data_IF_754618169277
#
_entry.id   IF_754618169277
#
_cell.length_a   1.000
_cell.length_b   1.000
_cell.length_c   1.000
_cell.angle_alpha   90.00
_cell.angle_beta   90.00
_cell.angle_gamma   90.00
#
_symmetry.space_group_name_H-M   'P 1'
#
loop_
_entity.id
_entity.type
_entity.pdbx_description
1 polymer ?
#
# COMPACT_ATOMS: atom_id res chain seq x y z
N UNK A 1 -6.99 -8.65 -0.42
CA UNK A 1 -6.94 -7.47 0.62
C UNK A 1 -6.68 -9.13 2.03
N UNK A 2 -6.97 -9.65 2.50
CA UNK A 2 -6.61 -10.44 3.46
C UNK A 2 -5.42 -11.15 3.18
N UNK A 3 -5.02 -11.71 2.20
CA UNK A 3 -3.96 -12.37 1.59
C UNK A 3 -2.57 -11.59 1.57
N UNK A 4 -2.57 -10.64 1.13
CA UNK A 4 -1.58 -9.24 0.89
C UNK A 4 -1.17 -9.29 2.24
N UNK A 5 -2.07 -9.11 3.10
CA UNK A 5 -1.77 -8.66 4.93
C UNK A 5 -0.81 -9.89 5.16
N UNK A 6 -1.80 -11.41 5.03
CA UNK A 6 -1.21 -12.43 5.72
C UNK A 6 -0.05 -12.94 5.16
N UNK A 7 0.45 -12.27 4.07
CA UNK A 7 2.06 -12.48 3.17
C UNK A 7 3.25 -11.43 3.61
N UNK A 8 2.37 -10.55 3.82
CA UNK A 8 3.89 -9.30 4.60
C UNK A 8 3.59 -8.88 6.02
N UNK A 9 2.72 -9.12 6.85
CA UNK A 9 2.53 -9.29 8.35
C UNK A 9 3.43 -9.67 8.96
N UNK A 10 4.18 -10.52 8.93
CA UNK A 10 5.51 -10.95 9.41
C UNK A 10 6.85 -9.99 9.27
N UNK A 11 6.89 -9.67 8.19
CA UNK A 11 7.63 -8.91 7.86
C UNK A 11 7.68 -7.11 8.07
N UNK A 12 6.34 -6.75 7.87
CA UNK A 12 5.98 -5.15 8.21
C UNK A 12 5.68 -5.38 9.68
N UNK A 13 5.87 -6.40 10.74
CA UNK A 13 5.87 -6.15 12.47
C UNK A 13 4.03 -6.57 12.62
N UNK A 14 3.16 -5.58 11.32
CA UNK A 14 1.66 -5.53 11.83
C UNK A 14 1.02 -5.44 10.78
N UNK A 15 -0.55 -5.35 10.38
CA UNK A 15 -0.92 -5.15 9.16
C UNK A 15 -1.53 -3.54 8.55
N UNK A 16 -0.55 -2.40 9.74
CA UNK A 16 -0.80 -1.23 9.62
C UNK A 16 -0.07 -0.93 8.34
N UNK A 17 1.51 -1.10 7.90
CA UNK A 17 1.70 -0.85 7.23
C UNK A 17 1.54 -1.34 5.88
N UNK A 18 0.65 -2.39 5.67
CA UNK A 18 0.22 -2.79 4.40
C UNK A 18 -0.80 -2.59 3.95
N UNK A 19 -1.56 -1.52 5.23
CA UNK A 19 -2.76 -1.04 4.32
C UNK A 19 -2.37 0.44 4.09
N UNK A 20 -1.64 0.93 4.90
CA UNK A 20 -0.90 2.31 4.18
C UNK A 20 -0.20 2.59 2.83
N UNK A 21 0.58 0.86 2.53
CA UNK A 21 0.96 1.08 1.25
C UNK A 21 -0.45 0.92 0.08
N UNK A 22 -0.99 0.17 0.70
CA UNK A 22 -2.18 0.36 -0.11
C UNK A 22 -2.98 1.19 -0.75
N UNK A 23 -3.31 2.35 0.46
CA UNK A 23 -4.14 3.51 0.54
C UNK A 23 -3.35 4.17 -0.16
N UNK A 24 -1.76 4.60 -0.77
CA UNK A 24 -1.51 5.25 -1.27
C UNK A 24 -1.41 4.98 -2.90
N UNK A 25 -0.91 3.67 -2.84
CA UNK A 25 -0.92 2.75 -3.82
C UNK A 25 -2.29 3.29 -4.87
N UNK A 26 -3.64 3.21 -4.37
CA UNK A 26 -5.16 3.10 -4.49
C UNK A 26 -5.41 4.84 -4.76
N UNK A 27 -4.93 5.84 -4.07
CA UNK A 27 -4.57 7.29 -4.58
C UNK A 27 -3.75 7.24 -6.29
N UNK A 28 -3.04 6.70 -6.47
CA UNK A 28 -2.35 6.62 -7.42
C UNK A 28 -2.71 6.61 -8.26
N UNK A 29 -3.60 4.80 -8.00
CA UNK A 29 -3.82 4.64 -9.29
C UNK A 29 -5.20 4.06 -9.16
N UNK A 30 -5.81 4.51 -8.51
CA UNK A 30 -7.71 3.78 -8.48
C UNK A 30 -8.65 5.44 -8.59
N UNK A 31 -7.80 6.29 -8.95
CA UNK A 31 -8.83 7.68 -8.62
C UNK A 31 -9.36 7.77 -7.73
N UNK A 32 -8.96 7.37 -6.58
CA UNK A 32 -9.22 8.05 -4.73
C UNK A 32 -8.43 9.12 -4.33
N UNK A 33 -9.28 10.37 -4.51
CA UNK A 33 -8.85 11.67 -4.10
C UNK A 33 -8.68 11.34 -2.47
N UNK A 34 -7.22 12.05 -2.03
CA UNK A 34 -7.11 11.93 -0.67
C UNK A 34 -7.33 13.59 -0.29
N UNK A 35 -7.71 14.06 0.68
CA UNK A 35 -7.83 15.10 1.07
C UNK A 35 -6.54 15.60 1.57
N UNK A 36 -5.71 16.73 1.59
CA UNK A 36 -4.54 16.97 1.74
C UNK A 36 -3.94 16.69 3.41
N UNK A 37 -4.60 16.58 4.34
CA UNK A 37 -4.38 16.52 5.49
C UNK A 37 -4.21 15.00 5.57
N UNK A 38 -5.37 14.37 5.02
CA UNK A 38 -5.39 12.41 5.01
C UNK A 38 -3.96 12.28 4.45
N UNK A 39 -3.53 12.91 3.10
CA UNK A 39 -2.20 13.04 2.32
C UNK A 39 -0.92 13.30 3.24
N UNK A 40 -1.00 13.97 3.88
CA UNK A 40 0.29 14.19 5.19
C UNK A 40 0.44 13.04 6.02
N UNK A 41 -0.76 12.55 6.60
CA UNK A 41 -0.41 11.59 7.18
C UNK A 41 -0.10 10.58 6.89
N UNK A 42 -0.25 10.02 5.45
CA UNK A 42 -0.11 9.03 5.25
C UNK A 42 1.37 9.12 4.72
N UNK A 43 1.58 10.21 4.21
CA UNK A 43 3.31 10.41 3.63
C UNK A 43 3.89 10.19 5.14
N UNK A 44 3.93 10.76 6.22
CA UNK A 44 4.73 10.62 7.31
C UNK A 44 4.46 9.19 7.81
N UNK A 45 3.75 8.74 7.78
CA UNK A 45 3.50 7.24 8.63
C UNK A 45 3.94 6.17 7.25
N UNK A 46 4.36 7.11 6.27
CA UNK A 46 4.87 5.85 5.57
C UNK A 46 6.84 6.14 5.29
N UNK A 47 6.78 7.27 5.53
CA UNK A 47 7.94 7.52 5.72
C UNK A 47 9.28 6.84 6.81
N UNK A 48 9.00 6.31 7.35
CA UNK A 48 9.99 5.15 8.04
C UNK A 48 9.84 3.73 7.93
N UNK A 49 8.66 3.36 6.66
CA UNK A 49 8.84 2.09 6.38
C UNK A 49 9.65 1.75 5.38
N UNK A 50 10.48 -0.03 6.17
CA UNK A 50 11.39 0.21 4.53
C UNK A 50 10.92 0.11 3.15
N UNK A 51 12.10 0.57 2.68
CA UNK A 51 11.42 0.55 0.97
C UNK A 51 11.09 -0.09 0.09
N UNK A 52 11.64 -1.43 0.55
CA UNK A 52 11.85 -2.91 -0.32
C UNK A 52 10.91 -3.34 -0.17
N UNK A 53 9.85 -3.18 1.47
CA UNK A 53 9.01 -3.93 1.80
C UNK A 53 7.55 -3.00 0.95
N UNK A 54 7.96 -1.66 0.80
CA UNK A 54 6.70 -1.13 0.16
C UNK A 54 6.99 -1.05 -1.39
N UNK A 55 8.02 -1.61 -2.14
CA UNK A 55 7.95 -1.68 -3.59
C UNK A 55 7.26 -2.86 -3.63
N UNK A 56 7.46 -4.52 -2.83
CA UNK A 56 7.20 -5.44 -2.91
C UNK A 56 5.72 -5.41 -2.96
N UNK A 57 5.21 -4.77 -1.92
CA UNK A 57 3.81 -4.62 -1.74
C UNK A 57 3.30 -3.70 -3.26
N UNK A 58 3.73 -3.12 -3.49
CA UNK A 58 3.32 -2.33 -4.95
C UNK A 58 3.06 -3.22 -6.28
N UNK A 59 4.37 -4.00 -6.14
CA UNK A 59 4.73 -4.51 -7.66
C UNK A 59 3.70 -5.92 -7.37
N UNK A 60 3.25 -6.28 -6.38
CA UNK A 60 1.73 -6.91 -6.29
C UNK A 60 0.74 -6.29 -6.13
N UNK A 61 0.24 -5.81 -5.78
CA UNK A 61 -1.15 -4.46 -6.19
C UNK A 61 -1.00 -4.25 -7.31
N UNK A 62 0.34 -3.93 -8.28
CA UNK A 62 0.10 -3.58 -9.72
C UNK A 62 -0.27 -4.45 -10.41
N UNK A 63 0.36 -6.10 -10.16
CA UNK A 63 -0.26 -7.26 -10.92
C UNK A 63 -1.35 -7.42 -10.82
N UNK A 64 -2.14 -7.23 -9.45
CA UNK A 64 -3.43 -7.64 -9.53
C UNK A 64 -4.34 -6.60 -10.50
N UNK A 65 -4.21 -5.41 -10.44
CA UNK A 65 -4.92 -4.46 -11.43
C UNK A 65 -4.53 -4.47 -12.58
N UNK A 66 -3.20 -5.38 -13.13
CA UNK A 66 -3.28 -6.09 -14.70
C UNK A 66 -4.53 -7.08 -14.82
N UNK A 67 -4.15 -7.99 -13.82
CA UNK A 67 -5.18 -8.92 -14.13
C UNK A 67 -6.57 -8.75 -14.22
N UNK A 68 -7.04 -8.21 -13.50
CA UNK A 68 -8.42 -7.45 -13.26
C UNK A 68 -8.23 -6.58 -14.56
N UNK A 69 -8.18 -6.39 -15.37
CA UNK A 69 -8.05 -5.58 -16.67
C UNK A 69 -8.36 -6.36 -18.17
N UNK A 70 -7.52 -7.91 -17.61
CA UNK A 70 -7.74 -8.75 -18.78
C UNK A 70 -9.16 -9.74 -18.45
#
# INVERSE_FOLDING_TARGET
MGWLITKHMKTAGSGAPIWAIFINWAAENLSVELDRHAESILRDFLSPIDSDLQKAIYAELSKLKQEAAV
#
